data_IF_249167254493
#
_entry.id   IF_249167254493
#
_cell.length_a   1.000
_cell.length_b   1.000
_cell.length_c   1.000
_cell.angle_alpha   90.00
_cell.angle_beta   90.00
_cell.angle_gamma   90.00
#
_symmetry.space_group_name_H-M   'P 1'
#
loop_
_entity.id
_entity.type
_entity.pdbx_description
1 polymer ?
#
# COMPACT_ATOMS: atom_id res chain seq x y z
N UNK A 1 -4.48 -16.74 -17.40
CA UNK A 1 -5.59 -16.98 -16.58
C UNK A 1 -6.67 -16.24 -17.25
N UNK A 2 -8.06 -16.60 -17.40
CA UNK A 2 -9.15 -16.06 -17.25
C UNK A 2 -9.79 -14.98 -16.25
N UNK A 3 -8.93 -15.10 -15.36
CA UNK A 3 -9.35 -14.32 -14.04
C UNK A 3 -11.05 -14.09 -13.79
N UNK A 4 -12.06 -15.14 -14.09
CA UNK A 4 -13.54 -15.63 -13.62
C UNK A 4 -13.36 -16.50 -12.12
N UNK A 5 -12.62 -17.11 -11.64
CA UNK A 5 -12.77 -17.77 -10.92
C UNK A 5 -13.31 -17.20 -9.53
N UNK A 6 -13.58 -16.13 -8.77
CA UNK A 6 -14.45 -14.94 -8.22
C UNK A 6 -16.22 -15.06 -8.89
N UNK A 7 -16.26 -15.42 -10.17
CA UNK A 7 -17.59 -15.04 -10.65
C UNK A 7 -18.36 -16.54 -10.78
N UNK A 8 -17.50 -17.85 -11.67
CA UNK A 8 -17.83 -18.61 -11.73
C UNK A 8 -18.07 -19.52 -10.11
N UNK A 9 -18.85 -20.36 -9.82
CA UNK A 9 -19.53 -20.92 -8.72
C UNK A 9 -18.50 -22.41 -9.12
N UNK A 10 -17.64 -22.28 -9.18
CA UNK A 10 -16.40 -23.71 -8.62
C UNK A 10 -17.14 -24.29 -7.18
N UNK A 11 -17.38 -25.71 -6.86
CA UNK A 11 -17.47 -26.10 -5.79
C UNK A 11 -16.23 -26.31 -5.02
N UNK A 12 -16.26 -26.14 -3.79
CA UNK A 12 -14.91 -26.38 -3.02
C UNK A 12 -13.97 -27.16 -3.39
N UNK A 13 -14.06 -28.47 -3.90
CA UNK A 13 -13.51 -29.87 -4.52
C UNK A 13 -12.79 -29.14 -5.93
N UNK A 14 -13.49 -28.40 -6.66
CA UNK A 14 -12.56 -28.34 -7.71
C UNK A 14 -11.79 -27.05 -7.50
N UNK A 15 -11.66 -26.14 -6.59
CA UNK A 15 -10.79 -25.13 -6.55
C UNK A 15 -9.32 -25.86 -6.46
N UNK A 16 -8.40 -25.54 -7.18
CA UNK A 16 -6.96 -26.44 -6.66
C UNK A 16 -6.09 -25.31 -5.93
N UNK A 17 -6.47 -23.98 -5.61
CA UNK A 17 -5.74 -22.82 -5.21
C UNK A 17 -6.84 -22.24 -4.45
N UNK A 18 -6.90 -22.58 -3.61
CA UNK A 18 -9.09 -21.78 -2.98
C UNK A 18 -8.08 -20.58 -2.68
N UNK A 19 -6.88 -19.78 -2.21
CA UNK A 19 -6.65 -18.37 -2.32
C UNK A 19 -6.56 -17.60 -2.95
N UNK A 20 -6.47 -17.92 -4.55
CA UNK A 20 -6.33 -18.18 -5.58
C UNK A 20 -7.22 -16.54 -6.00
N UNK A 21 -8.00 -16.69 -5.23
CA UNK A 21 -9.25 -15.72 -5.59
C UNK A 21 -9.12 -13.81 -5.54
N UNK A 22 -7.92 -13.73 -4.58
CA UNK A 22 -7.50 -12.38 -5.08
C UNK A 22 -6.77 -12.02 -5.78
N UNK A 23 -6.26 -12.58 -6.87
CA UNK A 23 -5.10 -12.70 -8.05
C UNK A 23 -6.50 -11.91 -9.13
N UNK A 24 -7.64 -12.87 -9.70
CA UNK A 24 -9.05 -12.35 -10.21
C UNK A 24 -9.41 -10.62 -9.78
N UNK A 25 -9.64 -10.90 -8.41
CA UNK A 25 -10.13 -9.42 -8.02
C UNK A 25 -8.84 -8.15 -8.00
N UNK A 26 -7.47 -8.18 -8.22
CA UNK A 26 -7.24 -7.12 -8.27
C UNK A 26 -6.88 -7.19 -9.81
N UNK A 27 -6.74 -8.22 -10.40
CA UNK A 27 -7.15 -7.31 -11.82
C UNK A 27 -8.21 -6.90 -12.74
N UNK A 28 -9.01 -7.20 -11.96
CA UNK A 28 -10.51 -6.59 -12.36
C UNK A 28 -10.58 -5.38 -11.97
N UNK A 29 -10.13 -4.83 -10.41
CA UNK A 29 -9.93 -3.55 -9.81
C UNK A 29 -8.80 -2.97 -11.03
N UNK A 30 -7.44 -3.55 -11.28
CA UNK A 30 -6.93 -2.79 -12.07
C UNK A 30 -7.13 -2.27 -13.98
N UNK A 31 -8.47 -3.13 -14.05
CA UNK A 31 -9.11 -2.60 -15.36
C UNK A 31 -9.73 -1.41 -14.72
N UNK A 32 -10.63 -1.45 -13.93
CA UNK A 32 -11.57 -0.39 -13.44
C UNK A 32 -11.00 1.28 -13.47
N UNK A 33 -9.88 0.61 -12.47
CA UNK A 33 -8.93 2.03 -12.27
C UNK A 33 -8.69 2.81 -13.67
N UNK A 34 -8.06 2.52 -14.65
CA UNK A 34 -7.66 3.66 -15.42
C UNK A 34 -9.12 4.35 -15.99
N UNK A 35 -10.21 3.81 -16.22
CA UNK A 35 -11.53 4.64 -16.19
C UNK A 35 -11.99 5.53 -15.57
N UNK A 36 -11.47 5.32 -14.02
CA UNK A 36 -12.17 5.44 -12.64
C UNK A 36 -10.95 7.19 -12.60
N UNK A 37 -9.79 7.07 -13.42
CA UNK A 37 -8.88 7.49 -13.22
C UNK A 37 -8.68 8.70 -14.57
N UNK A 38 -9.56 8.43 -15.34
CA UNK A 38 -9.43 9.48 -16.78
C UNK A 38 -10.79 10.30 -16.71
N UNK A 39 -11.89 9.34 -15.23
CA UNK A 39 -13.02 10.54 -15.18
C UNK A 39 -12.99 11.45 -14.43
N UNK A 40 -11.69 10.68 -13.42
CA UNK A 40 -11.50 11.89 -12.52
C UNK A 40 -10.93 13.44 -12.80
N UNK A 41 -9.97 12.72 -13.95
CA UNK A 41 -8.84 13.96 -14.90
C UNK A 41 -9.63 14.99 -15.30
N UNK A 42 -11.06 14.16 -16.48
CA UNK A 42 -11.69 14.80 -17.56
C UNK A 42 -13.08 15.64 -16.29
N UNK A 43 -13.59 14.86 -15.34
CA UNK A 43 -15.13 15.35 -15.03
C UNK A 43 -14.52 14.87 -13.37
N UNK A 44 -13.73 15.87 -12.87
CA UNK A 44 -13.44 15.67 -11.17
C UNK A 44 -14.63 15.90 -10.38
N UNK A 45 -15.41 16.42 -10.32
CA UNK A 45 -16.81 16.42 -9.61
C UNK A 45 -17.44 15.02 -9.48
N UNK A 46 -17.70 14.69 -10.84
CA UNK A 46 -18.51 13.39 -11.24
C UNK A 46 -17.89 11.94 -10.78
N UNK A 47 -16.27 12.52 -11.65
CA UNK A 47 -15.31 11.35 -11.02
C UNK A 47 -15.64 10.90 -9.88
N UNK A 48 -15.59 11.44 -8.59
CA UNK A 48 -15.22 11.89 -7.21
C UNK A 48 -16.80 11.47 -6.61
N UNK A 49 -17.50 11.47 -6.90
CA UNK A 49 -19.07 11.26 -6.66
C UNK A 49 -19.37 10.23 -7.44
N UNK A 50 -19.30 9.59 -8.43
CA UNK A 50 -18.96 8.20 -8.96
C UNK A 50 -18.28 7.23 -8.65
N UNK A 51 -17.27 7.52 -7.74
CA UNK A 51 -16.27 6.64 -6.90
C UNK A 51 -16.96 6.17 -5.76
N UNK A 52 -17.51 7.65 -5.15
CA UNK A 52 -18.25 7.68 -3.47
C UNK A 52 -19.65 6.90 -4.48
N UNK A 53 -20.51 6.82 -4.99
CA UNK A 53 -21.62 5.90 -5.16
C UNK A 53 -21.14 4.94 -5.45
N UNK A 54 -20.00 4.40 -5.76
CA UNK A 54 -19.48 2.70 -5.96
C UNK A 54 -19.55 2.29 -4.69
N UNK A 55 -18.47 3.10 -3.84
CA UNK A 55 -18.38 2.74 -2.17
C UNK A 55 -19.62 2.28 -1.78
N UNK A 56 -20.78 3.54 -1.32
CA UNK A 56 -21.37 3.16 -1.13
C UNK A 56 -22.66 2.06 -1.29
N UNK A 57 -22.72 2.00 -2.75
CA UNK A 57 -23.05 0.91 -3.06
C UNK A 57 -22.74 -0.32 -2.75
N UNK A 58 -20.90 -0.36 -2.87
CA UNK A 58 -20.94 -1.84 -1.50
C UNK A 58 -21.33 -1.86 -1.02
N UNK A 59 -21.24 -1.13 0.26
CA UNK A 59 -21.97 -1.13 1.47
C UNK A 59 -23.47 -1.60 1.73
N UNK A 60 -24.15 -0.88 1.05
CA UNK A 60 -25.54 -1.57 0.59
C UNK A 60 -25.39 -2.96 0.22
N UNK A 61 -25.30 -3.34 -0.80
CA UNK A 61 -25.02 -4.81 -1.46
C UNK A 61 -24.20 -5.69 -0.19
N UNK A 62 -23.59 -5.57 0.50
CA UNK A 62 -22.44 -6.08 1.79
C UNK A 62 -23.65 -6.17 2.76
N UNK A 63 -23.84 -5.24 3.41
CA UNK A 63 -25.01 -5.47 4.61
C UNK A 63 -26.36 -5.75 4.15
N UNK A 64 -27.21 -6.04 2.65
CA UNK A 64 -28.12 -6.55 2.27
C UNK A 64 -27.81 -8.17 2.40
N UNK A 65 -26.63 -8.63 2.02
CA UNK A 65 -26.59 -9.55 2.18
C UNK A 65 -26.08 -10.74 2.99
N UNK A 66 -25.53 -10.32 3.88
CA UNK A 66 -24.81 -10.50 5.53
C UNK A 66 -26.29 -10.52 6.38
N UNK A 67 -27.30 -9.40 6.11
CA UNK A 67 -28.46 -9.40 7.03
C UNK A 67 -29.38 -10.67 6.72
N UNK A 68 -29.47 -10.46 5.87
CA UNK A 68 -30.28 -11.62 4.68
C UNK A 68 -29.97 -13.53 5.05
N UNK A 69 -28.68 -12.81 5.03
CA UNK A 69 -27.95 -14.67 5.05
C UNK A 69 -27.94 -14.72 6.89
N UNK A 70 -27.92 -13.58 7.65
CA UNK A 70 -27.77 -13.96 9.43
C UNK A 70 -25.83 -14.38 9.25
N UNK A 71 -25.20 -14.16 8.41
CA UNK A 71 -23.57 -14.57 8.66
C UNK A 71 -22.65 -14.07 10.06
N UNK A 72 -22.13 -14.77 10.99
CA UNK A 72 -21.36 -14.27 11.70
C UNK A 72 -19.82 -14.36 11.35
N UNK A 73 -19.25 -13.38 11.79
CA UNK A 73 -18.23 -12.90 11.74
C UNK A 73 -16.90 -14.03 12.14
N UNK A 74 -17.83 -14.66 13.50
CA UNK A 74 -16.74 -16.20 14.73
C UNK A 74 -16.06 -17.09 13.14
N UNK A 75 -15.07 -17.67 12.94
CA UNK A 75 -14.79 -18.71 12.38
C UNK A 75 -15.09 -19.57 12.88
N UNK A 76 -15.61 -19.75 14.37
CA UNK A 76 -16.31 -20.91 14.35
C UNK A 76 -17.83 -20.86 14.11
N UNK A 77 -18.52 -20.40 13.64
CA UNK A 77 -20.22 -20.10 12.93
C UNK A 77 -19.63 -20.02 11.26
N UNK A 78 -18.42 -20.04 10.68
CA UNK A 78 -18.70 -20.26 9.70
C UNK A 78 -19.09 -20.68 8.38
N UNK A 79 -20.37 -20.65 7.84
CA UNK A 79 -21.18 -21.71 7.26
C UNK A 79 -20.09 -21.71 5.98
N UNK A 80 -20.42 -23.26 4.92
CA UNK A 80 -19.80 -23.47 4.41
C UNK A 80 -20.33 -22.57 2.64
N UNK A 81 -21.10 -21.72 2.68
CA UNK A 81 -21.25 -20.97 1.55
C UNK A 81 -20.52 -19.77 1.86
N UNK A 82 -19.90 -19.03 3.19
CA UNK A 82 -19.60 -17.86 3.23
C UNK A 82 -18.09 -17.83 1.97
N UNK A 83 -17.69 -18.24 1.83
CA UNK A 83 -16.21 -18.33 1.01
C UNK A 83 -17.13 -17.89 -0.69
N UNK A 84 -18.02 -18.35 -0.72
CA UNK A 84 -18.71 -18.36 -2.19
C UNK A 84 -19.83 -17.11 -2.25
N UNK A 85 -20.40 -16.84 -1.72
CA UNK A 85 -21.82 -15.46 -1.55
C UNK A 85 -21.13 -13.94 -1.19
N UNK A 86 -19.77 -14.36 -0.32
CA UNK A 86 -19.65 -13.11 0.37
C UNK A 86 -17.89 -13.05 0.60
N UNK A 87 -16.78 -13.81 0.50
CA UNK A 87 -14.99 -14.10 0.85
C UNK A 87 -14.81 -13.68 -0.55
N UNK A 88 -15.40 -14.30 -1.22
CA UNK A 88 -14.60 -14.55 -2.95
C UNK A 88 -14.92 -12.90 -3.80
N UNK A 89 -16.36 -11.93 -3.57
CA UNK A 89 -16.80 -11.50 -4.48
C UNK A 89 -16.21 -10.06 -4.65
N UNK A 90 -15.56 -9.86 -5.54
CA UNK A 90 -15.06 -8.50 -5.83
C UNK A 90 -16.20 -6.86 -5.35
N UNK A 91 -17.59 -7.32 -5.42
CA UNK A 91 -18.21 -6.07 -4.96
C UNK A 91 -18.44 -6.05 -3.03
N UNK A 92 -18.08 -6.78 -2.45
CA UNK A 92 -17.98 -7.05 -0.98
C UNK A 92 -16.55 -6.43 -0.51
N UNK A 93 -15.10 -6.69 -1.77
CA UNK A 93 -14.20 -5.53 -1.35
C UNK A 93 -13.25 -4.62 -2.11
N UNK A 94 -14.07 -4.04 -2.65
CA UNK A 94 -13.85 -2.88 -3.51
C UNK A 94 -13.60 -1.71 -2.90
N UNK A 95 -15.03 -1.60 -1.52
CA UNK A 95 -14.23 -0.29 -0.65
C UNK A 95 -13.01 -0.06 -0.52
N UNK A 96 -11.92 -0.67 0.12
CA UNK A 96 -10.63 -0.10 0.29
C UNK A 96 -9.97 0.31 -0.77
N UNK A 97 -10.27 -0.53 -1.57
CA UNK A 97 -9.86 0.48 -3.13
C UNK A 97 -10.18 1.62 -3.99
N UNK A 98 -11.49 1.80 -3.15
CA UNK A 98 -11.59 3.30 -3.82
C UNK A 98 -11.31 4.53 -2.77
N UNK A 99 -11.44 3.77 -1.31
CA UNK A 99 -10.17 4.90 -0.63
C UNK A 99 -9.19 4.90 -1.17
N UNK A 100 -8.40 4.37 -1.80
CA UNK A 100 -6.98 4.05 -2.37
C UNK A 100 -6.78 5.46 -3.24
N UNK A 101 -8.29 5.16 -4.00
CA UNK A 101 -7.97 6.30 -4.93
C UNK A 101 -8.24 7.78 -4.58
N UNK A 102 -8.76 7.47 -3.59
CA UNK A 102 -9.06 8.76 -2.76
C UNK A 102 -8.19 9.29 -2.38
N UNK A 103 -7.14 8.92 -1.99
CA UNK A 103 -5.83 8.93 -1.21
C UNK A 103 -4.80 9.56 -2.66
N UNK A 104 -4.80 8.47 -3.17
CA UNK A 104 -4.11 8.62 -4.33
C UNK A 104 -4.45 10.38 -5.06
N UNK A 105 -5.51 10.75 -5.15
CA UNK A 105 -6.17 11.99 -5.57
C UNK A 105 -5.70 12.93 -4.81
N UNK A 106 -6.30 12.57 -3.38
CA UNK A 106 -5.45 14.01 -2.39
C UNK A 106 -4.50 14.23 -2.58
N UNK A 107 -2.99 13.50 -2.22
CA UNK A 107 -1.84 13.36 -2.81
C UNK A 107 -1.14 13.68 -4.39
N UNK A 108 -2.13 13.74 -5.52
CA UNK A 108 -2.13 14.74 -6.42
C UNK A 108 -2.41 15.92 -6.52
N UNK A 109 -3.18 16.05 -6.17
CA UNK A 109 -3.91 17.77 -5.72
C UNK A 109 -3.43 18.02 -4.78
N UNK A 110 -2.68 17.89 -3.83
CA UNK A 110 -1.25 18.32 -3.00
C UNK A 110 -0.11 18.48 -3.63
N UNK A 111 0.46 18.17 -5.03
CA UNK A 111 1.84 18.29 -5.63
C UNK A 111 1.48 18.87 -6.92
N UNK A 112 0.28 19.32 -7.51
CA UNK A 112 0.09 19.93 -8.48
C UNK A 112 -0.43 21.05 -8.14
N UNK A 113 0.03 22.76 -8.12
CA UNK A 113 -0.22 24.03 -7.78
C UNK A 113 -1.44 24.56 -8.54
N UNK A 114 -2.24 24.05 -8.78
CA UNK A 114 -3.59 24.16 -9.64
C UNK A 114 -5.08 25.01 -8.82
N UNK A 115 -5.37 26.26 -9.32
CA UNK A 115 -6.30 27.05 -7.97
C UNK A 115 -7.75 25.98 -8.32
N UNK A 116 -7.94 24.88 -8.71
CA UNK A 116 -8.64 24.11 -8.78
C UNK A 116 -8.89 23.19 -7.57
N UNK A 117 -7.62 22.79 -7.52
CA UNK A 117 -7.51 21.96 -5.83
C UNK A 117 -7.63 22.66 -4.53
N UNK A 118 -7.84 24.64 -4.60
CA UNK A 118 -7.16 25.00 -3.49
C UNK A 118 -8.14 24.38 -2.43
N UNK A 119 -9.48 24.14 -2.11
CA UNK A 119 -10.02 23.59 -1.28
C UNK A 119 -9.25 22.26 -0.71
N UNK A 120 -8.71 20.91 -1.36
CA UNK A 120 -8.00 20.23 -1.18
C UNK A 120 -6.84 20.16 -0.57
N UNK A 121 -5.84 20.99 -1.06
CA UNK A 121 -4.42 21.53 -0.80
C UNK A 121 -4.57 22.32 0.59
N UNK A 122 -5.63 22.87 0.72
CA UNK A 122 -5.82 24.07 2.10
C UNK A 122 -6.11 23.11 3.30
N UNK A 123 -6.74 21.69 2.95
CA UNK A 123 -7.23 20.81 3.57
C UNK A 123 -5.82 19.98 4.22
N UNK A 124 -4.99 19.22 3.15
CA UNK A 124 -3.45 18.82 3.23
C UNK A 124 -2.87 19.93 3.94
N UNK A 125 -2.77 20.91 3.58
CA UNK A 125 -1.71 21.83 4.50
C UNK A 125 -2.58 21.87 5.93
N UNK A 126 -3.11 21.99 6.29
CA UNK A 126 -3.81 22.32 7.79
C UNK A 126 -3.60 21.05 8.29
N UNK A 127 -3.68 20.00 7.97
CA UNK A 127 -3.09 18.30 8.43
C UNK A 127 -1.44 18.81 8.37
N UNK A 128 -0.86 18.65 7.58
CA UNK A 128 0.37 19.03 7.56
C UNK A 128 1.12 20.23 8.54
N UNK A 129 0.44 20.78 8.87
CA UNK A 129 0.96 22.40 9.75
C UNK A 129 0.70 22.03 10.70
N UNK A 130 -0.66 21.97 11.61
CA UNK A 130 -1.11 21.02 12.58
C UNK A 130 -0.77 20.44 13.18
N UNK A 131 -0.48 20.74 14.04
CA UNK A 131 0.59 19.86 15.38
C UNK A 131 -0.45 18.69 15.61
N UNK A 132 -2.04 19.52 15.91
CA UNK A 132 -2.71 18.56 16.83
C UNK A 132 -3.27 17.65 15.82
N UNK A 133 -3.86 18.04 14.37
CA UNK A 133 -4.37 17.36 13.61
C UNK A 133 -3.72 16.15 13.14
N UNK A 134 -2.39 16.53 13.29
CA UNK A 134 -0.97 15.40 12.90
C UNK A 134 -1.60 14.06 13.73
N UNK A 135 -1.68 14.56 15.33
CA UNK A 135 -1.27 13.29 16.47
C UNK A 135 -2.86 13.24 16.66
N UNK A 136 -3.74 13.60 15.92
CA UNK A 136 -5.40 12.98 16.08
C UNK A 136 -5.64 12.15 14.45
N UNK A 137 -4.40 12.17 13.73
CA UNK A 137 -4.78 11.32 12.02
C UNK A 137 -3.52 9.99 12.99
N UNK A 138 -2.61 10.54 13.85
CA UNK A 138 -1.65 8.86 13.77
C UNK A 138 -2.48 7.99 15.12
N UNK A 139 -2.75 9.06 15.93
CA UNK A 139 -3.69 8.12 17.16
C UNK A 139 -4.85 7.91 17.06
N UNK A 140 -5.87 8.51 16.19
CA UNK A 140 -6.90 7.88 15.58
C UNK A 140 -6.81 7.15 14.91
N UNK A 141 -5.87 6.83 13.78
CA UNK A 141 -5.75 5.71 12.74
C UNK A 141 -5.45 4.76 13.45
N UNK A 142 -4.68 4.83 14.44
CA UNK A 142 -3.97 3.07 15.47
C UNK A 142 -5.30 2.48 16.41
N UNK A 143 -5.90 4.03 17.02
CA UNK A 143 -6.86 3.44 17.59
C UNK A 143 -8.22 2.51 16.90
N UNK A 144 -8.22 3.69 15.62
CA UNK A 144 -8.96 2.74 14.88
C UNK A 144 -8.81 1.41 14.32
N UNK A 145 -7.47 0.78 14.30
CA UNK A 145 -7.01 -0.60 13.65
C UNK A 145 -6.84 -1.44 14.64
N UNK A 146 -6.63 -0.67 15.64
CA UNK A 146 -6.61 -1.62 17.47
C UNK A 146 -7.96 -2.02 17.28
N UNK A 147 -9.01 -0.91 17.74
CA UNK A 147 -10.66 -1.69 18.04
C UNK A 147 -10.86 -2.21 17.13
N UNK A 148 -10.93 -2.43 15.38
CA UNK A 148 -11.67 -3.49 14.71
C UNK A 148 -10.67 -5.01 14.96
N UNK A 149 -9.55 -4.94 15.07
CA UNK A 149 -8.64 -6.01 15.77
C UNK A 149 -9.00 -6.62 16.73
N UNK A 150 -9.26 -6.26 17.82
CA UNK A 150 -9.57 -6.50 19.47
C UNK A 150 -11.34 -6.40 19.30
N UNK A 151 -11.80 -6.01 18.70
CA UNK A 151 -13.53 -6.46 18.19
C UNK A 151 -13.90 -7.71 17.39
N UNK A 152 -12.74 -8.44 16.79
CA UNK A 152 -12.45 -9.66 16.24
C UNK A 152 -12.45 -10.77 17.27
N UNK A 153 -11.38 -10.08 18.26
CA UNK A 153 -10.71 -11.35 19.24
C UNK A 153 -12.11 -11.81 19.76
N UNK A 154 -13.00 -10.41 20.48
CA UNK A 154 -13.75 -10.91 21.31
C UNK A 154 -14.91 -11.27 20.87
N UNK A 155 -15.80 -11.13 19.39
CA UNK A 155 -16.66 -12.03 19.09
C UNK A 155 -16.36 -13.52 18.27
N UNK A 156 -15.35 -13.58 18.28
CA UNK A 156 -14.46 -15.14 18.41
C UNK A 156 -14.77 -15.68 19.98
N UNK A 157 -14.31 -14.65 20.74
CA UNK A 157 -14.52 -15.46 22.03
C UNK A 157 -16.25 -15.66 22.50
N UNK A 158 -16.94 -15.13 22.33
CA UNK A 158 -18.37 -15.30 22.48
C UNK A 158 -19.25 -14.96 21.29
N UNK A 159 -19.54 -15.71 20.52
CA UNK A 159 -20.02 -15.60 18.70
C UNK A 159 -21.54 -15.65 19.15
N UNK A 160 -22.14 -15.79 20.45
CA UNK A 160 -23.45 -15.84 21.03
C UNK A 160 -23.97 -14.17 21.04
N UNK A 161 -23.28 -13.70 21.55
CA UNK A 161 -23.97 -12.24 22.03
C UNK A 161 -24.01 -11.14 21.57
N UNK A 162 -23.57 -11.46 20.22
CA UNK A 162 -23.32 -10.70 19.48
C UNK A 162 -25.54 -10.43 18.28
N UNK A 163 -25.64 -9.34 18.33
CA UNK A 163 -26.99 -9.47 17.58
C UNK A 163 -26.64 -9.29 15.86
N UNK A 164 -27.49 -9.40 15.37
CA UNK A 164 -27.70 -10.06 13.74
C UNK A 164 -27.28 -8.75 13.09
N UNK A 165 -27.80 -7.47 13.36
CA UNK A 165 -27.32 -6.32 13.09
C UNK A 165 -26.08 -5.67 12.98
N UNK A 166 -25.63 -6.42 14.61
CA UNK A 166 -24.03 -5.86 14.83
C UNK A 166 -23.13 -7.03 13.81
N UNK A 167 -23.51 -8.04 13.63
CA UNK A 167 -23.00 -8.81 13.14
C UNK A 167 -22.63 -8.16 11.52
N UNK A 168 -23.85 -7.82 10.49
CA UNK A 168 -23.74 -7.83 9.69
C UNK A 168 -22.73 -5.68 9.34
N UNK A 169 -23.29 -5.30 9.87
CA UNK A 169 -22.92 -3.55 10.20
C UNK A 169 -20.96 -4.10 10.63
N UNK A 170 -20.50 -4.72 11.20
CA UNK A 170 -19.44 -4.86 11.55
C UNK A 170 -18.26 -5.87 10.42
N UNK A 171 -19.02 -6.60 9.56
CA UNK A 171 -18.71 -6.71 8.59
C UNK A 171 -18.53 -6.71 7.57
N UNK A 172 -19.71 -5.59 7.12
CA UNK A 172 -19.48 -4.23 5.94
C UNK A 172 -18.71 -3.55 6.14
N UNK A 173 -18.13 -3.23 7.50
CA UNK A 173 -17.21 -2.15 7.62
C UNK A 173 -15.91 -2.31 7.77
N UNK A 174 -16.01 -3.45 8.50
CA UNK A 174 -14.17 -3.89 9.57
C UNK A 174 -12.93 -3.67 8.59
N UNK A 175 -13.32 -3.84 7.24
CA UNK A 175 -12.65 -3.66 6.11
C UNK A 175 -11.79 -2.52 5.93
N UNK A 176 -13.13 -1.79 5.42
CA UNK A 176 -13.17 0.16 4.97
C UNK A 176 -12.39 0.45 6.09
N UNK A 177 -13.05 0.31 7.72
CA UNK A 177 -12.84 1.26 8.63
C UNK A 177 -11.04 0.60 9.04
N UNK A 178 -10.39 -0.37 8.58
CA UNK A 178 -9.00 -0.88 8.79
C UNK A 178 -8.15 -0.26 7.87
N UNK A 179 -8.64 -0.39 6.95
CA UNK A 179 -7.80 0.35 5.65
C UNK A 179 -8.00 1.86 5.85
N UNK A 180 -9.11 3.08 6.32
CA UNK A 180 -9.61 4.08 6.64
C UNK A 180 -8.11 4.81 8.10
N UNK A 181 -7.94 3.36 8.75
CA UNK A 181 -7.35 3.72 9.89
C UNK A 181 -5.71 3.58 9.69
N UNK A 182 -5.58 2.86 8.09
CA UNK A 182 -4.36 2.87 7.74
C UNK A 182 -3.71 4.20 7.17
N UNK A 183 -5.04 4.78 6.28
CA UNK A 183 -4.59 5.91 5.46
C UNK A 183 -4.99 7.42 6.06
N UNK A 184 -5.19 7.17 7.65
CA UNK A 184 -4.76 8.00 8.73
C UNK A 184 -3.57 8.21 9.16
N UNK A 185 -3.45 7.52 9.31
CA UNK A 185 -1.86 6.93 10.07
C UNK A 185 -0.89 7.26 9.01
N UNK A 186 -0.70 6.87 7.54
CA UNK A 186 0.02 7.12 6.51
C UNK A 186 -0.16 8.48 6.05
N UNK A 187 -1.09 8.98 6.14
CA UNK A 187 -1.25 10.09 4.93
C UNK A 187 -0.72 11.57 5.61
N UNK A 188 -0.43 11.67 6.93
CA UNK A 188 0.74 13.05 7.29
C UNK A 188 2.48 12.47 7.13
N UNK A 189 2.68 11.42 7.04
CA UNK A 189 3.71 10.86 6.86
C UNK A 189 3.89 10.94 5.37
N UNK A 190 3.09 10.86 4.35
CA UNK A 190 3.09 11.37 2.53
C UNK A 190 3.03 12.56 2.37
N UNK A 191 2.45 13.56 3.27
CA UNK A 191 2.62 14.43 3.41
C UNK A 191 3.50 15.13 3.57
N UNK A 192 4.79 14.74 4.25
CA UNK A 192 6.28 15.15 4.28
C UNK A 192 6.78 15.63 6.29
N UNK A 193 5.98 14.59 6.71
CA UNK A 193 6.37 14.86 8.30
C UNK A 193 6.23 13.47 8.70
N UNK A 194 6.88 13.53 9.71
CA UNK A 194 7.20 11.81 10.70
C UNK A 194 8.74 11.27 9.73
N UNK A 195 9.76 12.17 10.03
CA UNK A 195 10.93 11.90 8.97
C UNK A 195 11.40 9.99 9.63
N UNK A 196 11.69 10.00 10.73
CA UNK A 196 11.72 8.69 11.15
C UNK A 196 11.26 7.59 10.50
N UNK A 197 9.82 7.68 10.61
CA UNK A 197 9.01 6.64 9.91
C UNK A 197 9.19 6.31 8.53
N UNK A 198 9.33 7.69 8.21
CA UNK A 198 9.11 7.94 6.64
C UNK A 198 10.81 7.53 6.43
N UNK A 199 12.07 7.72 6.85
CA UNK A 199 13.19 6.78 6.17
C UNK A 199 13.58 5.24 7.05
N UNK A 200 12.75 4.98 7.70
CA UNK A 200 12.43 3.30 7.93
C UNK A 200 11.67 2.51 6.93
N UNK A 201 10.63 3.44 6.17
CA UNK A 201 9.90 2.56 5.59
C UNK A 201 10.46 2.73 3.76
N UNK A 202 11.02 4.01 3.88
CA UNK A 202 11.18 4.43 2.29
C UNK A 202 12.92 3.81 2.60
N UNK A 203 13.45 3.08 3.26
CA UNK A 203 14.67 2.44 3.22
C UNK A 203 14.47 1.28 1.94
N UNK A 204 15.97 1.29 1.27
CA UNK A 204 16.30 -0.11 0.15
C UNK A 204 16.01 -1.11 0.88
N UNK A 205 16.61 -1.72 2.15
CA UNK A 205 16.28 -2.78 3.06
C UNK A 205 14.83 -3.38 3.12
N UNK A 206 13.99 -2.24 2.54
CA UNK A 206 12.30 -2.51 2.77
C UNK A 206 11.62 -3.13 1.28
N UNK A 207 12.44 -3.04 0.14
CA UNK A 207 12.58 -3.19 -0.70
C UNK A 207 12.58 -4.75 -1.04
N UNK A 208 13.15 -5.56 -1.11
CA UNK A 208 13.59 -7.04 -1.48
C UNK A 208 12.21 -7.71 -0.70
N UNK A 209 11.95 -7.17 1.25
CA UNK A 209 10.88 -7.95 1.65
C UNK A 209 9.79 -7.78 1.10
N UNK A 210 9.12 -6.04 0.67
CA UNK A 210 8.39 -6.08 -0.33
C UNK A 210 7.88 -6.88 -1.39
N UNK A 211 8.82 -7.22 -2.09
CA UNK A 211 9.08 -7.68 -3.30
C UNK A 211 8.20 -9.48 -2.96
N UNK A 212 9.03 -9.82 -2.06
CA UNK A 212 8.78 -11.83 -1.98
C UNK A 212 7.26 -11.36 -0.92
N UNK A 213 6.72 -10.30 -0.51
CA UNK A 213 5.93 -10.74 0.32
C UNK A 213 4.73 -11.46 -0.53
N UNK A 214 4.32 -11.06 -1.72
CA UNK A 214 3.44 -11.59 -3.13
C UNK A 214 3.86 -13.25 -2.62
N UNK A 215 4.58 -13.52 -3.06
CA UNK A 215 5.29 -14.87 -3.08
C UNK A 215 4.97 -15.85 -1.70
N UNK A 216 5.45 -15.27 -0.82
CA UNK A 216 4.89 -15.07 0.74
C UNK A 216 3.27 -15.93 0.62
N UNK A 217 2.41 -14.86 0.20
CA UNK A 217 1.06 -14.87 -0.25
C UNK A 217 0.85 -16.35 -0.66
N UNK A 218 1.47 -16.30 -1.70
CA UNK A 218 1.00 -17.25 -2.54
C UNK A 218 1.37 -18.85 -1.65
N UNK A 219 2.65 -18.95 -1.36
CA UNK A 219 3.17 -20.11 -0.65
C UNK A 219 2.24 -20.68 0.44
N UNK A 220 2.16 -20.09 1.41
CA UNK A 220 1.74 -20.40 3.08
C UNK A 220 0.53 -20.79 3.86
N UNK A 221 -0.83 -20.67 2.33
CA UNK A 221 -1.84 -21.61 2.75
C UNK A 221 -1.25 -22.98 2.20
N UNK A 222 -0.18 -23.43 1.66
CA UNK A 222 -0.34 -24.86 1.11
C UNK A 222 0.58 -25.53 2.92
N UNK A 223 1.67 -25.05 3.52
CA UNK A 223 2.15 -25.08 4.28
C UNK A 223 0.88 -25.37 5.53
N UNK A 224 0.46 -24.29 5.19
CA UNK A 224 -0.90 -24.25 6.87
C UNK A 224 -2.10 -25.77 6.42
N UNK A 225 -2.26 -25.89 5.29
CA UNK A 225 -3.79 -26.86 4.71
C UNK A 225 -2.76 -28.26 4.60
N UNK A 226 -1.06 -28.39 4.51
CA UNK A 226 -0.65 -29.43 4.39
C UNK A 226 -0.33 -29.81 5.95
N UNK A 227 -0.05 -29.27 6.99
CA UNK A 227 0.39 -29.39 7.76
C UNK A 227 -1.08 -29.94 8.79
N UNK A 228 -2.56 -28.89 8.58
CA UNK A 228 -3.68 -29.60 8.79
C UNK A 228 -4.15 -30.76 8.21
N UNK A 229 -4.01 -31.37 7.34
CA UNK A 229 -4.09 -32.58 6.40
C UNK A 229 -3.35 -33.28 6.69
N UNK A 230 -2.02 -33.50 7.46
CA UNK A 230 -1.22 -34.74 7.82
C UNK A 230 -1.29 -34.60 9.87
N UNK A 231 -2.48 -33.69 10.30
CA UNK A 231 -2.17 -34.32 11.56
C UNK A 231 -3.64 -35.14 11.91
N UNK A 232 -3.73 -36.42 12.60
CA UNK A 232 -4.17 -37.43 12.53
C UNK A 232 -5.29 -36.52 13.82
N UNK A 233 -5.16 -35.49 14.57
CA UNK A 233 -6.09 -35.26 15.72
C UNK A 233 -6.11 -33.34 15.43
N UNK A 234 -7.37 -33.02 15.89
CA UNK A 234 -7.44 -31.78 15.67
C UNK A 234 -6.74 -31.10 17.39
N UNK A 235 -6.02 -29.85 16.87
CA UNK A 235 -5.28 -29.25 17.37
C UNK A 235 -6.34 -28.14 19.12
N UNK A 236 -6.00 -28.12 19.68
CA UNK A 236 -6.79 -27.87 21.02
C UNK A 236 -6.31 -26.06 20.77
N UNK A 237 -7.14 -24.83 20.26
CA UNK A 237 -6.68 -23.64 20.61
C UNK A 237 -6.11 -23.02 21.36
N UNK A 238 -4.60 -23.25 21.25
CA UNK A 238 -3.88 -22.60 22.34
C UNK A 238 -3.10 -20.83 21.84
N UNK A 239 -3.11 -20.08 22.56
CA UNK A 239 -2.48 -18.66 21.92
C UNK A 239 -1.14 -19.16 21.75
N UNK A 240 -0.50 -19.70 23.08
CA UNK A 240 1.21 -19.77 22.99
C UNK A 240 1.78 -20.84 21.13
N UNK A 241 0.73 -22.06 20.92
CA UNK A 241 1.41 -22.69 20.32
C UNK A 241 0.98 -21.93 18.65
N UNK A 242 -0.46 -21.34 19.01
CA UNK A 242 -0.63 -20.07 17.69
C UNK A 242 0.62 -19.17 17.06
N UNK A 243 1.01 -18.59 18.32
CA UNK A 243 1.78 -17.80 18.03
C UNK A 243 3.45 -18.53 17.83
N UNK A 244 4.06 -19.61 18.24
CA UNK A 244 4.69 -20.23 17.75
C UNK A 244 4.34 -20.94 16.01
N UNK A 245 3.52 -21.32 15.66
CA UNK A 245 2.94 -21.51 14.56
C UNK A 245 2.90 -20.47 13.17
N UNK A 246 2.49 -19.42 13.77
CA UNK A 246 2.28 -18.46 13.12
C UNK A 246 4.18 -17.74 12.80
N UNK A 247 4.70 -18.06 13.30
CA UNK A 247 6.77 -17.55 13.26
C UNK A 247 7.19 -18.56 12.69
N UNK A 248 6.71 -20.02 12.80
CA UNK A 248 7.14 -21.02 11.87
C UNK A 248 6.37 -20.72 10.19
N UNK A 249 5.03 -20.99 9.83
CA UNK A 249 4.49 -20.99 8.81
C UNK A 249 5.21 -19.33 8.02
N UNK A 250 5.25 -17.96 8.31
CA UNK A 250 6.06 -17.18 8.24
C UNK A 250 7.27 -17.42 8.30
N UNK A 251 8.41 -18.45 8.50
CA UNK A 251 9.85 -18.49 8.19
C UNK A 251 9.77 -19.02 7.20
N UNK A 252 8.96 -20.25 6.98
CA UNK A 252 8.99 -21.27 5.73
C UNK A 252 8.28 -20.81 4.48
N UNK A 253 7.82 -19.71 4.34
CA UNK A 253 7.38 -18.91 3.55
C UNK A 253 7.89 -17.90 2.80
N UNK A 254 8.29 -17.18 3.98
CA UNK A 254 9.87 -15.96 3.83
C UNK A 254 10.94 -17.06 2.72
N UNK A 255 11.77 -17.95 3.43
CA UNK A 255 12.36 -18.70 2.54
C UNK A 255 12.35 -19.34 1.53
N UNK A 256 10.90 -19.98 0.98
CA UNK A 256 10.56 -20.80 0.01
C UNK A 256 10.23 -19.73 -0.91
N UNK A 257 9.48 -18.72 -0.99
CA UNK A 257 8.94 -17.28 -1.88
C UNK A 257 10.79 -16.80 -2.19
N UNK A 258 11.67 -16.70 -1.44
CA UNK A 258 13.02 -16.15 -1.75
C UNK A 258 13.66 -17.17 -3.03
N UNK A 259 13.52 -18.82 -2.52
CA UNK A 259 14.33 -19.58 -3.43
C UNK A 259 13.22 -19.58 -5.16
N UNK A 260 12.14 -19.01 -4.65
CA UNK A 260 10.93 -19.50 -5.91
C UNK A 260 11.72 -17.63 -6.88
N UNK A 261 11.68 -16.71 -5.88
CA UNK A 261 12.20 -15.49 -6.85
C UNK A 261 13.88 -15.15 -7.76
N UNK A 262 14.39 -16.62 -6.74
CA UNK A 262 15.68 -16.61 -7.40
C UNK A 262 16.07 -17.64 -8.25
N UNK A 263 15.36 -18.60 -7.62
CA UNK A 263 14.95 -19.61 -9.12
C UNK A 263 14.53 -19.63 -10.12
N UNK A 264 13.23 -19.45 -10.31
CA UNK A 264 12.07 -18.89 -11.43
C UNK A 264 11.83 -17.44 -11.52
N UNK A 265 11.14 -16.39 -10.84
CA UNK A 265 11.31 -15.24 -11.18
C UNK A 265 12.13 -14.48 -11.47
N UNK A 266 13.25 -14.34 -11.27
CA UNK A 266 14.46 -13.77 -11.78
C UNK A 266 14.88 -13.90 -13.14
N UNK A 267 15.35 -15.49 -13.58
CA UNK A 267 15.80 -15.78 -14.59
C UNK A 267 14.70 -15.68 -15.92
N UNK A 268 13.11 -15.95 -15.50
CA UNK A 268 12.21 -15.37 -16.11
C UNK A 268 12.21 -14.24 -16.39
N UNK A 269 12.21 -13.40 -15.62
CA UNK A 269 12.15 -11.82 -15.86
C UNK A 269 13.16 -11.75 -16.80
N UNK A 270 14.50 -11.79 -16.72
CA UNK A 270 15.66 -11.73 -17.30
C UNK A 270 15.55 -12.59 -18.99
N UNK A 271 14.96 -13.98 -19.14
CA UNK A 271 14.48 -13.97 -20.48
C UNK A 271 13.17 -13.04 -20.41
N UNK A 272 12.69 -12.65 -20.35
CA UNK A 272 11.61 -11.89 -21.17
C UNK A 272 11.92 -11.01 -21.44
N UNK A 273 12.56 -9.63 -20.70
CA UNK A 273 14.02 -8.64 -21.08
C UNK A 273 14.76 -9.22 -22.58
N UNK A 274 15.21 -10.56 -22.64
CA UNK A 274 16.24 -10.64 -23.57
C UNK A 274 15.14 -10.74 -24.75
N UNK A 275 13.97 -11.78 -24.91
CA UNK A 275 13.34 -11.90 -26.36
C UNK A 275 12.15 -10.65 -26.11
N UNK A 276 11.87 -9.81 -25.40
CA UNK A 276 10.75 -8.97 -26.07
C UNK A 276 11.06 -7.68 -26.07
N UNK A 277 12.52 -7.46 -25.51
CA UNK A 277 12.98 -6.19 -25.92
C UNK A 277 14.75 -6.56 -26.40
N UNK A 278 14.97 -7.57 -27.17
CA UNK A 278 16.13 -7.92 -27.86
C UNK A 278 16.29 -7.68 -29.45
N UNK A 279 15.78 -6.32 -29.82
CA UNK A 279 15.59 -6.21 -31.34
C UNK A 279 16.57 -4.78 -31.35
N UNK A 280 16.98 -4.28 -30.75
CA UNK A 280 17.50 -2.88 -30.67
C UNK A 280 18.94 -3.07 -29.29
N UNK A 281 19.97 -3.76 -29.94
CA UNK A 281 21.16 -3.09 -30.04
C UNK A 281 21.61 -1.90 -29.83
N UNK A 282 21.65 -1.54 -27.98
CA UNK A 282 22.22 -0.19 -27.78
C UNK A 282 22.45 -0.12 -26.50
N UNK A 283 23.80 -0.67 -26.02
CA UNK A 283 23.73 -0.79 -24.83
C UNK A 283 23.78 0.81 -23.38
N UNK A 284 22.02 0.64 -22.72
CA UNK A 284 21.62 1.36 -22.08
C UNK A 284 22.09 0.30 -21.09
N UNK A 285 22.89 0.88 -20.53
CA UNK A 285 23.14 0.46 -18.77
C UNK A 285 21.85 0.20 -18.09
N UNK A 286 21.50 -0.16 -17.48
CA UNK A 286 20.22 0.00 -17.47
C UNK A 286 20.33 -0.09 -15.75
N UNK A 287 20.66 1.57 -15.27
CA UNK A 287 19.73 1.85 -13.99
C UNK A 287 18.26 1.22 -14.41
N UNK A 288 17.95 0.27 -13.99
CA UNK A 288 16.97 -0.39 -13.24
C UNK A 288 15.98 1.06 -12.62
N UNK A 289 15.62 2.31 -13.54
CA UNK A 289 14.44 2.88 -13.03
C UNK A 289 13.37 1.63 -12.51
N UNK A 290 13.36 1.12 -11.56
CA UNK A 290 12.13 1.26 -10.63
C UNK A 290 11.25 2.17 -10.36
N UNK A 291 10.41 2.47 -10.01
CA UNK A 291 9.59 3.35 -9.78
C UNK A 291 10.20 3.61 -8.21
N UNK A 292 11.56 3.83 -8.08
CA UNK A 292 11.97 4.63 -6.78
C UNK A 292 10.59 5.76 -7.03
N UNK A 293 9.66 6.13 -5.97
CA UNK A 293 9.19 7.12 -5.57
C UNK A 293 10.67 8.05 -5.43
N UNK A 294 11.08 9.21 -6.36
CA UNK A 294 12.43 9.09 -6.28
C UNK A 294 12.23 10.27 -4.86
N UNK A 295 13.38 9.97 -3.79
CA UNK A 295 13.54 10.60 -2.60
C UNK A 295 13.98 12.09 -3.01
N UNK A 296 14.49 11.90 -4.08
CA UNK A 296 15.50 13.12 -4.69
C UNK A 296 14.76 14.12 -5.12
N UNK A 297 13.41 13.55 -6.18
CA UNK A 297 12.32 15.01 -6.24
C UNK A 297 11.37 15.27 -4.98
N UNK A 298 11.86 14.83 -3.97
CA UNK A 298 11.41 15.20 -2.24
C UNK A 298 12.54 16.10 -1.88
N UNK A 299 13.69 16.43 -1.96
CA UNK A 299 14.43 17.61 -1.75
C UNK A 299 14.69 18.93 -2.86
N UNK A 300 14.39 18.69 -4.32
CA UNK A 300 14.33 19.11 -5.23
C UNK A 300 13.34 20.35 -5.77
N UNK A 301 12.27 19.85 -4.96
CA UNK A 301 11.03 20.51 -4.95
C UNK A 301 10.70 21.66 -3.81
N UNK A 302 11.17 21.61 -3.04
CA UNK A 302 11.44 22.30 -1.80
C UNK A 302 12.35 23.36 -1.79
N UNK A 303 13.64 23.13 -2.55
CA UNK A 303 14.34 24.84 -2.12
C UNK A 303 13.69 25.64 -3.44
N UNK A 304 12.97 25.63 -4.10
CA UNK A 304 11.90 26.25 -5.16
C UNK A 304 10.91 27.26 -4.20
N UNK A 305 10.50 26.91 -2.92
CA UNK A 305 9.41 27.67 -2.22
C UNK A 305 9.81 28.29 -1.11
N UNK A 306 10.98 29.05 -1.26
CA UNK A 306 11.88 29.76 -0.49
C UNK A 306 12.39 31.34 -1.06
N UNK A 307 11.29 31.83 -1.59
CA UNK A 307 11.88 33.17 -1.93
C UNK A 307 10.54 34.61 -2.55
N UNK A 308 10.09 34.89 -1.45
CA UNK A 308 9.22 36.03 -2.04
C UNK A 308 9.75 36.77 -2.91
N UNK A 309 8.74 36.81 -4.23
CA UNK A 309 8.90 37.84 -4.90
C UNK A 309 8.37 38.97 -5.08
N UNK A 310 8.54 39.99 -4.38
CA UNK A 310 8.30 41.15 -4.22
C UNK A 310 8.74 42.04 -5.54
N UNK A 311 7.10 42.33 -5.95
CA UNK A 311 7.05 43.00 -7.43
C UNK A 311 7.80 44.29 -7.11
N UNK A 312 8.79 45.58 -7.08
CA UNK A 312 8.80 46.56 -7.69
C UNK A 312 9.59 46.80 -8.87
N UNK A 313 9.02 47.41 -9.67
CA UNK A 313 9.62 47.77 -11.20
C UNK A 313 10.27 48.73 -11.07
N UNK A 314 11.86 48.74 -11.82
CA UNK A 314 12.73 49.69 -11.38
C UNK A 314 13.99 49.70 -12.37
N UNK A 315 14.12 49.54 -13.87
CA UNK A 315 15.50 49.52 -14.25
C UNK A 315 16.93 48.87 -14.04
N UNK A 316 17.70 48.78 -15.10
CA UNK A 316 18.55 47.48 -15.57
C UNK A 316 19.77 47.70 -14.63
N UNK A 317 20.54 46.98 -14.44
CA UNK A 317 22.09 46.77 -14.06
C UNK A 317 22.97 45.79 -13.92
N UNK A 318 23.63 45.12 -14.96
CA UNK A 318 24.76 44.47 -14.63
C UNK A 318 24.41 42.78 -13.96
N UNK A 319 24.81 41.73 -15.20
CA UNK A 319 25.15 40.35 -15.10
C UNK A 319 26.06 40.24 -13.93
N UNK A 320 25.89 38.90 -13.20
CA UNK A 320 26.80 38.35 -11.80
C UNK A 320 26.91 36.99 -12.14
N UNK A 321 27.70 37.16 -12.85
CA UNK A 321 28.62 35.84 -13.14
C UNK A 321 30.14 35.98 -12.83
N UNK A 322 30.20 36.09 -11.69
CA UNK A 322 31.78 36.68 -11.27
C UNK A 322 31.49 36.02 -9.46
N UNK A 323 31.47 34.70 -9.20
CA UNK A 323 31.99 33.81 -8.21
C UNK A 323 32.46 32.60 -7.54
N UNK A 324 32.28 31.45 -8.51
CA UNK A 324 32.65 30.64 -8.84
C UNK A 324 33.82 30.25 -9.23
N UNK A 325 34.81 31.10 -9.86
CA UNK A 325 35.89 30.32 -11.03
C UNK A 325 37.39 31.18 -10.15
N UNK A 326 38.25 31.26 -9.79
CA UNK A 326 39.45 31.53 -9.35
C UNK A 326 39.78 30.68 -7.95
N UNK A 327 40.36 29.46 -8.38
CA UNK A 327 41.75 28.52 -7.77
C UNK A 327 41.92 27.50 -8.10
N UNK A 328 42.52 27.63 -9.45
CA UNK A 328 43.42 26.51 -9.47
C UNK A 328 44.42 27.12 -10.87
N UNK A 329 45.75 26.75 -10.39
CA UNK A 329 47.16 26.98 -11.45
C UNK A 329 47.23 28.20 -11.41
N UNK A 330 48.25 28.57 -10.64
CA UNK A 330 49.87 28.09 -11.10
C UNK A 330 50.88 28.42 -9.69
N UNK A 331 51.85 27.41 -10.60
CA UNK A 331 53.34 27.73 -9.90
C UNK A 331 53.23 27.99 -7.97
N UNK A 332 54.51 26.75 -7.46
CA UNK A 332 55.99 26.63 -8.33
C UNK A 332 56.79 26.54 -7.17
N UNK A 333 57.59 25.37 -6.41
CA UNK A 333 58.87 25.96 -5.83
C UNK A 333 58.71 25.90 -4.48
N UNK A 334 59.30 25.08 -3.75
CA UNK A 334 60.13 25.76 -1.98
C UNK A 334 59.44 24.91 -0.88
N UNK A 335 60.95 23.74 -0.64
CA UNK A 335 60.94 23.70 1.07
C UNK A 335 60.23 22.66 2.25
N UNK A 336 60.72 21.51 1.93
CA UNK A 336 61.03 20.90 3.04
C UNK A 336 60.65 21.53 4.51
N UNK A 337 59.78 20.92 5.11
CA UNK A 337 60.32 20.56 7.01
C UNK A 337 59.88 19.81 7.30
N UNK A 338 60.45 18.88 7.99
CA UNK A 338 59.78 17.53 8.85
C UNK A 338 58.75 18.22 10.00
N UNK A 339 57.97 17.41 10.81
CA UNK A 339 58.40 16.92 12.61
C UNK A 339 56.69 16.25 12.18
N UNK A 340 56.54 14.77 12.80
CA UNK A 340 56.77 14.74 14.03
C UNK A 340 55.15 14.23 14.53
N UNK A 341 54.46 13.28 14.78
CA UNK A 341 54.02 12.23 15.55
C UNK A 341 53.75 12.91 16.91
N UNK A 342 52.87 12.74 17.80
CA UNK A 342 52.52 12.22 19.14
C UNK A 342 51.69 13.48 20.09
N UNK A 343 50.44 13.26 20.03
CA UNK A 343 49.71 12.73 21.05
C UNK A 343 48.23 12.30 21.10
#
# INVERSE_FOLDING_TARGET
MLFINNFYPFSKDEQCLGWSWYLPVDMQFFLILPLLVWMIYKFRKVGLLFTGFLMVASFVVCFSILYAESYSPSYIRLREDYYRVYYMKPYMRIAPFLQGIYLGFMIYAFRNDEAEYSIVKRFCDKIRDSWILRQICYWGGLAIIIVITFTFYEVNRSPEDYSRAFNAIYMTFIRACFIFGLILFIFPILLGRGKVLRNIMGHDWMTPIARLSFGMYLVHPTYMLFESFNRPRATWANHNNNILMMFGWWSVSLLTSFLFTILVETPCANLEKTFLMGGGGGKRKAKEKFIKVPVESFENSFSKGLVPKTESDGSPTKSRDDYWSQSKNDHGTGDFKKFEVNS
#
